data_IF_267348043854
#
_entry.id   IF_267348043854
#
_cell.length_a   1.000
_cell.length_b   1.000
_cell.length_c   1.000
_cell.angle_alpha   90.00
_cell.angle_beta   90.00
_cell.angle_gamma   90.00
#
_symmetry.space_group_name_H-M   'P 1'
#
loop_
_entity.id
_entity.type
_entity.pdbx_description
1 polymer ?
#
# COMPACT_ATOMS: atom_id res chain seq x y z
N UNK A 1 -1.43 -16.16 -10.60
CA UNK A 1 -1.12 -14.72 -10.34
C UNK A 1 0.17 -14.60 -9.13
N UNK A 2 1.29 -13.77 -9.05
CA UNK A 2 2.31 -13.59 -8.28
C UNK A 2 1.40 -13.85 -6.49
N UNK A 3 1.95 -14.80 -6.08
CA UNK A 3 1.80 -14.73 -4.50
C UNK A 3 1.91 -14.00 -3.83
N UNK A 4 3.89 -13.32 -4.22
CA UNK A 4 3.95 -11.85 -3.46
C UNK A 4 4.11 -10.89 -4.98
N UNK A 5 4.46 -9.58 -4.21
CA UNK A 5 4.63 -8.20 -4.81
C UNK A 5 5.08 -7.56 -3.99
N UNK A 6 6.26 -7.07 -4.33
CA UNK A 6 7.31 -6.01 -3.25
C UNK A 6 7.68 -4.93 -3.88
N UNK A 7 7.13 -3.79 -3.29
CA UNK A 7 7.10 -2.58 -4.02
C UNK A 7 7.29 -1.45 -3.45
N UNK A 8 7.44 0.13 -3.75
CA UNK A 8 7.33 0.82 -2.78
C UNK A 8 6.66 2.00 -2.94
N UNK A 9 6.02 2.60 -2.08
CA UNK A 9 5.31 4.08 -1.72
C UNK A 9 5.40 4.93 -2.80
N UNK A 10 5.70 4.70 -4.12
CA UNK A 10 5.68 5.89 -5.39
C UNK A 10 6.74 5.35 -6.25
N UNK A 11 7.15 6.21 -7.07
CA UNK A 11 8.48 5.75 -7.81
C UNK A 11 9.31 7.12 -8.17
N UNK A 12 8.43 8.44 -7.87
CA UNK A 12 9.14 9.71 -8.09
C UNK A 12 9.71 10.53 -6.76
N UNK A 13 10.98 10.37 -7.08
CA UNK A 13 11.41 10.99 -5.57
C UNK A 13 13.33 11.51 -6.12
N UNK A 14 13.39 12.59 -5.35
CA UNK A 14 14.48 13.45 -6.32
C UNK A 14 15.98 12.41 -5.42
N UNK A 15 15.67 11.64 -4.77
CA UNK A 15 17.18 10.71 -3.88
C UNK A 15 16.99 9.33 -5.01
N UNK A 16 15.95 9.20 -5.53
CA UNK A 16 15.77 7.86 -7.07
C UNK A 16 16.67 8.79 -8.36
N UNK A 17 16.37 9.92 -8.48
CA UNK A 17 17.40 10.67 -9.73
C UNK A 17 18.94 10.64 -9.59
N UNK A 18 19.62 10.39 -8.28
CA UNK A 18 21.13 10.41 -7.98
C UNK A 18 21.58 8.75 -7.62
N UNK A 19 20.72 7.81 -7.97
CA UNK A 19 20.82 7.11 -7.07
C UNK A 19 20.56 5.73 -7.96
N UNK A 20 19.37 5.98 -8.88
CA UNK A 20 18.64 4.20 -9.28
C UNK A 20 17.99 4.46 -11.00
N UNK A 21 17.92 5.78 -11.21
CA UNK A 21 17.35 6.31 -12.33
C UNK A 21 18.59 6.87 -13.33
N UNK A 22 19.05 6.09 -14.51
CA UNK A 22 20.13 6.79 -15.56
C UNK A 22 19.78 8.27 -15.39
N UNK A 23 21.31 9.41 -15.47
CA UNK A 23 21.36 10.34 -15.66
C UNK A 23 20.45 11.23 -16.75
N UNK A 24 20.05 10.71 -17.54
CA UNK A 24 19.15 10.90 -18.87
C UNK A 24 17.90 10.52 -18.79
N UNK A 25 17.38 9.85 -18.02
CA UNK A 25 16.14 9.45 -18.06
C UNK A 25 15.17 10.73 -17.95
N UNK A 26 14.08 10.62 -18.90
CA UNK A 26 13.29 11.46 -18.37
C UNK A 26 12.44 11.55 -17.76
N UNK A 27 11.46 12.15 -16.72
CA UNK A 27 10.43 11.65 -15.55
C UNK A 27 9.91 11.26 -15.88
N UNK A 28 8.85 11.45 -17.36
CA UNK A 28 8.03 10.71 -18.00
C UNK A 28 8.22 9.13 -18.48
N UNK A 29 9.38 8.71 -17.99
CA UNK A 29 9.54 6.98 -18.64
C UNK A 29 10.29 6.74 -17.25
N UNK A 30 10.15 7.52 -16.09
CA UNK A 30 10.71 6.77 -14.89
C UNK A 30 9.76 5.36 -14.44
N UNK A 31 8.60 5.72 -14.76
CA UNK A 31 7.66 4.41 -14.38
C UNK A 31 7.83 3.59 -15.17
N UNK A 32 8.32 2.90 -16.08
CA UNK A 32 8.38 2.68 -17.52
C UNK A 32 10.26 1.86 -16.54
N UNK A 33 10.84 2.24 -16.34
CA UNK A 33 12.07 1.72 -15.65
C UNK A 33 12.00 1.37 -14.02
N UNK A 34 11.06 2.17 -13.44
CA UNK A 34 10.22 1.07 -12.18
C UNK A 34 9.86 -0.09 -12.29
N UNK A 35 8.88 0.11 -13.70
CA UNK A 35 8.38 -1.40 -13.65
C UNK A 35 9.14 -2.41 -14.38
N UNK A 36 10.60 -1.88 -14.81
CA UNK A 36 11.40 -3.30 -14.86
C UNK A 36 12.06 -3.99 -13.58
N UNK A 37 11.59 -3.18 -12.86
CA UNK A 37 12.47 -3.67 -11.05
C UNK A 37 11.91 -4.21 -10.68
N UNK A 38 10.42 -3.87 -10.63
CA UNK A 38 9.50 -4.32 -9.42
C UNK A 38 8.11 -4.52 -10.08
N UNK A 39 7.30 -5.15 -10.05
CA UNK A 39 5.62 -5.86 -10.36
C UNK A 39 4.29 -4.95 -9.71
N UNK A 40 5.14 -3.97 -8.83
CA UNK A 40 4.17 -3.55 -8.10
C UNK A 40 4.19 -1.52 -7.35
N UNK A 41 3.44 -0.95 -7.21
CA UNK A 41 3.93 0.58 -6.86
C UNK A 41 2.60 0.47 -5.57
N UNK A 42 2.56 1.22 -4.97
CA UNK A 42 1.61 1.93 -3.72
C UNK A 42 1.44 3.48 -4.28
N UNK A 43 0.12 4.01 -5.08
CA UNK A 43 0.22 5.74 -5.78
C UNK A 43 -0.72 5.89 -4.22
N UNK A 44 0.77 7.16 -4.00
CA UNK A 44 0.27 8.11 -2.77
C UNK A 44 -0.15 9.27 -3.00
N UNK A 45 0.01 9.57 -4.98
CA UNK A 45 -0.49 11.09 -5.30
C UNK A 45 -2.70 11.25 -5.00
N UNK A 46 -3.04 9.66 -5.02
CA UNK A 46 -4.77 9.74 -4.81
C UNK A 46 -4.75 10.02 -3.17
N UNK A 47 -3.88 9.99 -2.69
CA UNK A 47 -4.43 10.71 -1.28
C UNK A 47 -4.53 12.03 -1.21
N UNK A 48 -3.62 13.02 -1.92
CA UNK A 48 -3.56 14.55 -2.49
C UNK A 48 -4.77 14.95 -3.35
N UNK A 49 -4.61 14.19 -4.54
CA UNK A 49 -5.48 14.73 -5.70
C UNK A 49 -5.40 13.55 -6.27
N UNK A 50 -7.11 13.47 -7.00
CA UNK A 50 -7.35 12.35 -8.05
C UNK A 50 -6.98 12.63 -9.57
N UNK A 51 -6.39 11.84 -9.73
CA UNK A 51 -5.65 12.26 -10.93
C UNK A 51 -6.50 12.34 -12.36
N UNK A 52 -6.37 13.10 -13.65
CA UNK A 52 -7.40 12.60 -14.68
C UNK A 52 -7.30 11.08 -15.37
N UNK A 53 -8.14 10.99 -15.49
CA UNK A 53 -8.10 9.70 -16.56
C UNK A 53 -7.12 9.24 -17.58
N UNK A 54 -6.81 10.64 -18.32
CA UNK A 54 -5.35 10.56 -19.33
C UNK A 54 -4.32 10.20 -18.44
N UNK A 55 -4.13 10.03 -17.08
CA UNK A 55 -2.51 10.12 -16.40
C UNK A 55 -2.54 8.77 -16.00
N UNK A 56 -3.94 8.20 -15.66
CA UNK A 56 -4.12 6.84 -15.21
C UNK A 56 -3.84 6.16 -16.03
N UNK A 57 -4.65 6.10 -17.30
CA UNK A 57 -4.19 5.42 -18.87
C UNK A 57 -3.43 5.43 -19.03
N UNK A 58 -1.87 6.39 -19.02
CA UNK A 58 -0.77 6.45 -19.45
C UNK A 58 0.02 6.03 -18.52
N UNK A 59 -0.06 5.60 -16.72
CA UNK A 59 0.58 4.94 -16.55
C UNK A 59 0.37 3.27 -16.36
N UNK A 60 -0.95 3.01 -16.83
CA UNK A 60 -1.14 1.59 -17.62
C UNK A 60 -0.44 0.94 -18.24
N UNK A 61 -0.62 2.31 -19.68
CA UNK A 61 0.11 2.13 -20.69
C UNK A 61 1.46 1.46 -20.88
N UNK A 62 2.46 2.17 -20.28
CA UNK A 62 3.41 1.84 -19.71
C UNK A 62 4.11 0.97 -18.52
N UNK A 63 3.46 0.44 -18.22
CA UNK A 63 3.61 -0.90 -17.39
C UNK A 63 3.40 -1.93 -17.93
N UNK A 64 4.31 -3.18 -17.81
CA UNK A 64 3.57 -4.69 -18.23
C UNK A 64 2.02 -5.06 -17.29
N UNK A 65 2.16 -5.98 -18.30
CA UNK A 65 0.22 -6.39 -17.86
C UNK A 65 -0.02 -7.51 -16.92
N UNK A 66 0.78 -7.44 -16.07
CA UNK A 66 0.82 -8.34 -14.73
C UNK A 66 1.30 -6.92 -13.90
N UNK A 67 1.12 -6.01 -13.96
CA UNK A 67 2.02 -5.03 -13.07
C UNK A 67 0.57 -4.65 -12.39
N UNK A 68 0.60 -4.41 -10.58
CA UNK A 68 -0.25 -3.64 -10.05
C UNK A 68 -0.25 -2.42 -9.68
N UNK A 69 -0.79 -1.41 -9.29
CA UNK A 69 -1.25 -0.38 -8.65
C UNK A 69 -2.18 -0.37 -6.99
N UNK A 70 -1.37 -0.62 -6.20
CA UNK A 70 -2.09 -0.37 -4.88
C UNK A 70 -2.35 0.99 -4.44
N UNK A 71 -3.52 1.25 -4.53
CA UNK A 71 -3.78 2.67 -4.47
C UNK A 71 -4.47 3.24 -3.13
N UNK A 72 -3.56 4.60 -2.68
CA UNK A 72 -3.96 4.86 -1.33
C UNK A 72 -5.21 5.99 -1.71
N UNK A 73 -6.64 5.61 -0.89
CA UNK A 73 -7.40 6.61 -0.68
C UNK A 73 -7.41 7.79 -0.13
N UNK A 74 -8.05 8.62 -1.35
CA UNK A 74 -8.05 10.09 -0.53
C UNK A 74 -8.31 10.35 0.58
N UNK A 75 -7.40 11.77 1.04
CA UNK A 75 -7.45 12.16 2.31
C UNK A 75 -9.20 13.00 2.45
N UNK A 76 -9.26 13.33 1.69
CA UNK A 76 -10.57 13.68 1.92
C UNK A 76 -11.66 12.82 2.63
N UNK A 77 -11.63 11.00 1.95
CA UNK A 77 -12.40 9.99 2.47
C UNK A 77 -12.19 10.09 3.92
N UNK A 78 -10.58 10.02 4.12
CA UNK A 78 -10.31 9.12 5.58
C UNK A 78 -9.56 10.06 6.39
N UNK A 79 -9.42 11.46 6.10
CA UNK A 79 -8.65 12.34 6.66
C UNK A 79 -9.92 13.85 7.13
N UNK A 80 -10.31 13.77 6.18
CA UNK A 80 -11.39 15.23 6.37
C UNK A 80 -12.73 14.98 7.02
N UNK A 81 -13.26 13.61 5.84
CA UNK A 81 -14.42 13.00 6.43
C UNK A 81 -14.72 12.02 7.55
N UNK A 82 -13.76 11.74 7.79
CA UNK A 82 -13.13 10.57 8.68
C UNK A 82 -14.49 8.65 8.62
N UNK A 83 -14.42 9.00 6.81
CA UNK A 83 -15.32 7.99 6.55
C UNK A 83 -16.99 7.87 6.83
N UNK A 84 -16.77 9.51 7.17
CA UNK A 84 -18.78 9.80 7.00
C UNK A 84 -19.42 10.31 5.92
N UNK A 85 -20.55 9.96 5.05
CA UNK A 85 -21.08 9.85 4.14
C UNK A 85 -20.40 8.73 2.74
N UNK A 86 -20.11 7.95 3.18
CA UNK A 86 -19.92 7.23 2.04
C UNK A 86 -20.09 7.39 0.54
N UNK A 87 -21.22 7.06 0.62
CA UNK A 87 -22.55 7.13 -0.48
C UNK A 87 -21.84 8.81 -1.59
N UNK A 88 -21.96 9.52 -0.58
CA UNK A 88 -21.23 11.07 -1.29
C UNK A 88 -19.64 10.68 -1.56
N UNK A 89 -18.50 10.09 -0.67
CA UNK A 89 -17.65 10.40 -0.93
C UNK A 89 -16.90 9.58 -1.78
N UNK A 90 -17.49 7.94 -1.64
CA UNK A 90 -16.86 6.85 -2.71
C UNK A 90 -17.11 7.49 -4.48
N UNK A 91 -18.32 7.53 -4.70
CA UNK A 91 -18.17 7.58 -5.85
C UNK A 91 -17.13 7.88 -6.71
N UNK A 92 -16.77 9.38 -6.69
CA UNK A 92 -15.76 9.98 -7.31
C UNK A 92 -14.70 9.30 -7.34
N UNK A 93 -14.44 8.91 -6.38
CA UNK A 93 -12.85 8.01 -5.94
C UNK A 93 -12.64 6.78 -6.82
N UNK A 94 -13.61 5.99 -6.67
CA UNK A 94 -14.06 4.71 -7.52
C UNK A 94 -14.38 5.10 -9.01
N UNK A 95 -15.44 5.76 -9.70
CA UNK A 95 -14.95 6.26 -10.54
C UNK A 95 -13.66 6.56 -11.40
N UNK A 96 -12.66 7.29 -10.64
CA UNK A 96 -11.72 7.70 -10.97
C UNK A 96 -10.50 6.54 -10.82
N UNK A 97 -10.37 5.75 -10.08
CA UNK A 97 -10.18 4.47 -10.15
C UNK A 97 -10.20 3.43 -11.02
N UNK A 98 -11.57 3.16 -11.54
CA UNK A 98 -12.06 2.34 -12.43
C UNK A 98 -10.90 2.63 -13.78
N UNK A 99 -10.51 3.49 -14.15
CA UNK A 99 -9.63 3.52 -15.21
C UNK A 99 -8.04 2.86 -15.26
N UNK A 100 -7.76 2.26 -13.88
CA UNK A 100 -6.68 1.27 -13.70
C UNK A 100 -7.06 -0.02 -14.42
N UNK A 101 -8.39 -0.55 -14.34
CA UNK A 101 -8.76 -1.66 -15.06
C UNK A 101 -8.22 -2.83 -14.45
N UNK A 102 -7.58 -4.02 -14.88
CA UNK A 102 -7.33 -5.76 -14.06
C UNK A 102 -5.64 -4.78 -13.62
N UNK A 103 -5.41 -3.78 -13.47
CA UNK A 103 -3.79 -3.89 -12.80
C UNK A 103 -4.23 -2.75 -11.44
N UNK A 104 -5.70 -2.17 -11.20
CA UNK A 104 -6.27 -1.74 -9.85
C UNK A 104 -5.74 -3.31 -9.04
N UNK A 105 -4.88 -2.65 -8.12
CA UNK A 105 -4.45 -3.56 -7.18
C UNK A 105 -4.94 -3.55 -5.41
N UNK A 106 -4.78 -3.62 -4.46
CA UNK A 106 -5.69 -3.44 -3.48
C UNK A 106 -5.77 -2.09 -2.88
N UNK A 107 -6.71 -1.43 -2.10
CA UNK A 107 -6.85 -0.01 -2.12
C UNK A 107 -6.96 0.05 -0.64
N UNK A 108 -6.22 0.71 -0.19
CA UNK A 108 -5.40 1.17 0.93
C UNK A 108 -6.16 2.75 1.96
N UNK A 109 -6.91 2.10 2.81
CA UNK A 109 -8.04 2.93 3.70
C UNK A 109 -6.82 3.74 4.57
N UNK A 110 -6.02 4.39 4.72
CA UNK A 110 -5.12 4.70 5.80
C UNK A 110 -5.73 5.63 6.92
N UNK A 111 -6.05 5.68 8.21
CA UNK A 111 -6.69 6.50 9.39
C UNK A 111 -5.59 7.64 9.94
N UNK A 112 -6.42 8.55 10.33
CA UNK A 112 -5.26 9.40 11.16
C UNK A 112 -4.56 8.76 12.31
N UNK A 113 -3.83 9.10 12.88
CA UNK A 113 -3.32 8.84 14.53
C UNK A 113 -4.23 8.75 15.53
N UNK A 114 -5.12 10.47 15.24
CA UNK A 114 -5.69 10.40 16.20
C UNK A 114 -7.39 10.69 16.44
N UNK A 115 -7.48 9.57 15.46
CA UNK A 115 -9.16 9.18 15.47
C UNK A 115 -9.24 8.03 15.67
N UNK A 116 -9.67 8.16 17.25
CA UNK A 116 -10.40 6.70 18.06
C UNK A 116 -11.28 6.11 17.10
N UNK A 117 -11.29 4.88 17.64
CA UNK A 117 -12.49 3.64 17.02
C UNK A 117 -13.77 4.16 17.29
N UNK A 118 -14.29 3.66 15.81
CA UNK A 118 -15.67 3.92 15.83
C UNK A 118 -15.97 2.55 15.10
N UNK A 119 -16.17 1.64 15.75
CA UNK A 119 -16.94 0.45 14.80
C UNK A 119 -17.86 0.60 14.00
N UNK A 120 -19.20 1.39 14.73
CA UNK A 120 -20.62 1.84 13.97
C UNK A 120 -19.95 2.76 12.33
N UNK A 121 -18.91 3.69 12.38
CA UNK A 121 -19.30 4.22 11.24
C UNK A 121 -18.01 3.17 10.10
N UNK A 122 -17.19 2.62 11.02
CA UNK A 122 -15.97 1.55 9.86
C UNK A 122 -17.16 0.29 9.58
N UNK A 123 -18.39 -0.02 10.07
CA UNK A 123 -19.36 -1.09 9.67
C UNK A 123 -19.71 -0.42 8.21
N UNK A 124 -20.32 1.11 8.57
CA UNK A 124 -20.92 1.82 7.72
C UNK A 124 -20.49 2.03 6.32
N UNK A 125 -19.71 1.99 6.13
CA UNK A 125 -18.43 2.55 5.46
C UNK A 125 -18.09 1.52 4.69
N UNK A 126 -17.51 0.26 5.49
CA UNK A 126 -17.50 -0.78 4.69
C UNK A 126 -18.65 -1.58 4.02
N UNK A 127 -20.09 -1.34 4.49
CA UNK A 127 -21.20 -1.89 3.85
C UNK A 127 -21.27 -0.79 2.29
N UNK A 128 -20.71 0.03 2.30
CA UNK A 128 -21.26 0.62 0.88
C UNK A 128 -19.49 1.07 -0.09
N UNK A 129 -18.45 0.05 0.61
CA UNK A 129 -17.62 -0.71 -0.73
C UNK A 129 -17.91 -1.50 -1.85
N UNK A 130 -17.88 -0.93 -2.90
CA UNK A 130 -17.39 -2.27 -4.15
C UNK A 130 -17.11 -3.49 -3.81
N UNK A 131 -17.68 -4.49 -4.45
CA UNK A 131 -17.30 -6.13 -4.15
C UNK A 131 -16.45 -6.42 -4.77
N UNK A 132 -15.86 -5.37 -6.05
CA UNK A 132 -14.83 -5.96 -6.99
C UNK A 132 -13.57 -5.58 -6.60
N UNK A 133 -13.30 -4.92 -5.44
CA UNK A 133 -11.94 -4.56 -5.40
C UNK A 133 -11.67 -5.21 -3.85
N UNK A 134 -10.29 -5.10 -3.62
CA UNK A 134 -9.32 -5.91 -2.66
C UNK A 134 -9.08 -4.55 -1.75
N UNK A 135 -9.77 -4.36 0.02
CA UNK A 135 -9.28 -2.93 0.54
C UNK A 135 -8.51 -3.88 1.75
N UNK A 136 -7.56 -2.94 2.39
CA UNK A 136 -6.89 -3.02 3.30
C UNK A 136 -7.09 -1.29 4.17
N UNK A 137 -7.17 -1.10 5.81
CA UNK A 137 -6.92 -0.56 6.37
C UNK A 137 -5.81 -0.12 7.54
N UNK A 138 -5.09 0.88 7.60
CA UNK A 138 -3.93 0.74 8.18
C UNK A 138 -4.46 1.48 9.32
N UNK A 139 -4.41 1.39 10.68
CA UNK A 139 -5.23 1.98 11.65
C UNK A 139 -3.75 2.42 12.57
N UNK A 140 -3.90 3.73 12.69
CA UNK A 140 -2.73 4.12 13.37
C UNK A 140 -2.83 4.02 15.15
N UNK A 141 -4.18 4.06 15.09
CA UNK A 141 -4.57 4.39 16.87
C UNK A 141 -4.92 3.31 17.51
N UNK A 142 -4.64 3.72 18.45
CA UNK A 142 -4.39 2.42 19.16
C UNK A 142 -5.74 1.71 19.82
N UNK A 143 -6.30 2.38 19.72
CA UNK A 143 -7.77 2.15 19.86
C UNK A 143 -8.56 1.40 19.53
N UNK A 144 -8.47 0.83 18.05
CA UNK A 144 -8.73 0.36 16.85
C UNK A 144 -8.07 -1.20 16.93
N UNK A 145 -6.59 -1.43 18.14
CA UNK A 145 -5.99 -2.44 17.53
C UNK A 145 -6.27 -3.32 18.80
N UNK A 146 -7.91 -4.50 18.15
CA UNK A 146 -8.32 -5.07 19.59
C UNK A 146 -9.51 -5.89 18.31
N UNK A 147 -9.80 -7.20 19.13
CA UNK A 147 -10.39 -7.93 18.35
C UNK A 147 -11.85 -8.14 17.81
N UNK A 148 -12.50 -6.86 18.08
CA UNK A 148 -13.51 -6.49 17.73
C UNK A 148 -13.55 -5.56 15.97
N UNK A 149 -12.31 -4.70 15.64
CA UNK A 149 -11.64 -4.37 14.87
C UNK A 149 -11.83 -5.26 14.14
N UNK A 150 -10.90 -6.35 14.39
CA UNK A 150 -10.34 -7.36 13.12
C UNK A 150 -11.21 -8.28 12.93
N UNK A 151 -12.29 -8.82 13.40
CA UNK A 151 -14.01 -8.67 13.84
C UNK A 151 -14.51 -8.80 12.34
N UNK A 152 -14.71 -7.44 12.51
CA UNK A 152 -15.19 -6.70 11.97
C UNK A 152 -14.42 -6.56 10.15
N UNK A 153 -12.98 -6.69 10.29
CA UNK A 153 -12.60 -6.38 8.84
C UNK A 153 -12.66 -8.03 8.47
N UNK A 154 -12.66 -8.84 8.88
CA UNK A 154 -12.80 -10.13 8.57
C UNK A 154 -14.01 -10.71 8.23
N UNK A 155 -15.30 -10.07 8.91
CA UNK A 155 -16.75 -9.76 8.07
C UNK A 155 -16.82 -9.40 6.86
N UNK A 156 -16.04 -8.45 6.71
CA UNK A 156 -16.70 -7.43 5.13
C UNK A 156 -14.95 -8.20 4.18
N UNK A 157 -14.17 -8.89 4.56
CA UNK A 157 -13.04 -9.05 3.55
C UNK A 157 -12.35 -8.21 3.23
N UNK A 158 -11.90 -7.39 4.67
CA UNK A 158 -10.77 -6.24 4.24
C UNK A 158 -9.83 -6.56 5.26
N UNK A 159 -8.86 -6.44 4.68
CA UNK A 159 -7.77 -6.95 5.17
C UNK A 159 -7.28 -5.57 6.64
N UNK A 160 -6.55 -5.70 7.72
CA UNK A 160 -5.78 -5.46 8.63
C UNK A 160 -4.09 -4.93 7.77
N UNK A 161 -3.90 -3.74 7.28
CA UNK A 161 -2.97 -3.27 7.30
C UNK A 161 -1.65 -3.65 8.19
N UNK A 162 -0.52 -4.45 7.63
CA UNK A 162 1.01 -4.48 8.87
C UNK A 162 1.40 -3.44 8.59
N UNK A 163 1.81 -2.66 9.71
CA UNK A 163 2.89 -1.80 9.37
C UNK A 163 3.89 -1.37 10.50
N UNK A 164 4.94 -0.72 10.18
CA UNK A 164 5.99 0.06 10.87
C UNK A 164 6.04 1.39 10.73
N UNK A 165 5.93 2.00 11.75
CA UNK A 165 5.84 3.58 11.78
C UNK A 165 6.69 4.10 12.80
N UNK A 166 7.48 4.85 12.97
CA UNK A 166 7.67 5.73 13.91
C UNK A 166 8.10 5.02 15.02
N UNK A 167 8.88 3.97 15.16
CA UNK A 167 9.26 3.33 16.47
C UNK A 167 8.25 2.43 16.91
N UNK A 168 7.08 2.52 15.73
CA UNK A 168 6.21 1.47 16.53
C UNK A 168 5.11 0.01 15.20
N UNK A 169 5.83 -0.79 15.81
CA UNK A 169 5.30 -1.86 14.96
C UNK A 169 3.65 -2.24 15.39
N UNK A 170 3.11 -2.22 14.55
CA UNK A 170 1.03 -2.73 14.20
C UNK A 170 1.78 -4.26 14.66
N UNK A 171 0.47 -4.70 15.48
CA UNK A 171 0.06 -6.29 15.78
C UNK A 171 0.10 -7.15 14.25
N UNK A 172 0.82 -8.11 14.00
CA UNK A 172 1.01 -9.08 13.04
C UNK A 172 0.10 -9.72 12.72
N UNK A 173 -1.10 -9.21 12.51
CA UNK A 173 -2.75 -9.82 12.62
C UNK A 173 -3.43 -9.90 10.88
N UNK A 174 -3.66 -11.20 10.50
CA UNK A 174 -4.36 -10.82 9.73
C UNK A 174 -5.67 -11.56 9.60
N UNK A 175 -6.40 -10.67 8.51
CA UNK A 175 -7.66 -10.85 8.95
C UNK A 175 -8.62 -11.25 7.35
N UNK A 176 -7.94 -11.25 6.25
CA UNK A 176 -7.91 -12.06 4.94
C UNK A 176 -7.35 -13.34 4.77
N UNK A 177 -7.06 -13.52 3.47
CA UNK A 177 -5.75 -14.15 2.43
C UNK A 177 -4.87 -12.91 1.77
N UNK A 178 -5.56 -11.64 1.89
CA UNK A 178 -4.47 -10.69 1.83
C UNK A 178 -3.76 -10.12 2.82
N UNK A 179 -2.32 -10.23 2.81
CA UNK A 179 -1.90 -9.67 3.48
C UNK A 179 -1.04 -8.61 2.96
N UNK A 180 -1.43 -7.24 4.05
CA UNK A 180 -1.04 -5.74 3.15
C UNK A 180 0.36 -5.22 4.53
N UNK A 181 1.17 -5.06 3.77
CA UNK A 181 2.19 -4.33 4.55
C UNK A 181 2.81 -2.80 4.35
N UNK A 182 3.50 -2.57 5.09
CA UNK A 182 3.80 -1.02 5.18
C UNK A 182 4.57 -0.94 5.93
N UNK A 183 6.21 -1.03 5.48
CA UNK A 183 7.62 -0.05 5.80
C UNK A 183 8.05 0.66 5.98
N UNK A 184 7.52 1.84 6.65
CA UNK A 184 7.84 3.28 6.85
C UNK A 184 9.68 3.55 7.55
N UNK A 185 10.08 2.46 7.76
CA UNK A 185 11.79 2.86 8.33
C UNK A 185 11.76 2.38 10.20
N UNK A 186 12.29 1.55 10.39
CA UNK A 186 12.73 0.89 12.07
C UNK A 186 12.43 1.65 12.94
N UNK A 187 13.17 3.11 12.51
CA UNK A 187 13.07 4.52 13.42
C UNK A 187 12.37 5.57 12.72
N UNK A 188 12.77 6.66 12.96
CA UNK A 188 12.21 7.64 12.35
C UNK A 188 11.39 7.56 10.94
N UNK A 189 10.16 7.89 10.86
CA UNK A 189 9.17 7.91 10.08
C UNK A 189 10.02 7.87 8.78
N UNK A 190 10.12 7.41 7.47
CA UNK A 190 10.26 7.74 6.18
C UNK A 190 12.15 7.83 5.78
N UNK A 191 12.18 8.03 7.17
CA UNK A 191 14.50 7.90 7.13
C UNK A 191 14.76 6.67 6.67
N UNK A 192 14.63 5.69 7.89
CA UNK A 192 16.25 4.76 8.17
C UNK A 192 15.91 3.38 7.42
N UNK A 193 16.72 3.10 7.26
CA UNK A 193 17.08 1.90 6.14
C UNK A 193 16.82 0.49 7.12
N UNK A 194 16.31 -0.66 6.99
CA UNK A 194 15.80 -2.18 7.19
C UNK A 194 17.41 -2.53 7.32
N UNK A 195 17.99 -3.46 8.24
CA UNK A 195 19.12 -4.11 8.50
C UNK A 195 18.77 -5.58 7.38
N UNK A 196 19.88 -5.69 7.10
CA UNK A 196 19.31 -7.43 6.41
C UNK A 196 18.98 -8.06 6.82
N UNK A 197 19.35 -8.45 8.56
CA UNK A 197 18.89 -9.52 9.62
C UNK A 197 17.17 -9.31 9.78
N UNK A 198 16.74 -7.77 9.97
CA UNK A 198 15.42 -7.07 9.77
C UNK A 198 14.57 -8.05 8.12
N UNK A 199 15.23 -7.52 7.18
CA UNK A 199 14.93 -8.03 5.81
C UNK A 199 14.77 -9.82 5.79
N UNK A 200 15.22 -10.50 6.42
CA UNK A 200 15.13 -12.28 6.62
C UNK A 200 14.17 -12.44 7.38
N UNK A 201 14.13 -11.07 8.96
CA UNK A 201 12.89 -11.83 9.36
C UNK A 201 11.59 -11.24 8.53
N UNK A 202 11.58 -10.70 7.59
CA UNK A 202 10.47 -10.47 7.12
C UNK A 202 10.34 -11.16 6.21
N UNK A 203 11.22 -11.87 5.54
CA UNK A 203 11.13 -12.45 4.41
C UNK A 203 10.42 -13.81 5.30
N UNK A 204 11.16 -14.37 5.90
CA UNK A 204 10.56 -15.55 6.79
C UNK A 204 9.05 -15.66 7.14
N UNK A 205 8.87 -14.61 7.72
CA UNK A 205 7.35 -13.84 7.93
C UNK A 205 6.18 -14.00 6.85
N UNK A 206 6.78 -13.86 5.42
CA UNK A 206 6.23 -13.64 4.22
C UNK A 206 5.70 -14.79 3.72
N UNK A 207 6.96 -15.85 3.65
CA UNK A 207 7.29 -17.19 3.33
C UNK A 207 5.98 -18.01 4.08
N UNK A 208 5.74 -18.03 5.62
CA UNK A 208 4.97 -18.82 6.86
C UNK A 208 3.63 -18.38 5.96
N UNK A 209 3.36 -16.62 5.98
CA UNK A 209 2.20 -16.38 4.83
C UNK A 209 1.35 -17.20 3.51
N UNK A 210 2.49 -17.29 2.63
CA UNK A 210 2.79 -18.07 1.37
C UNK A 210 2.17 -19.28 1.58
N UNK A 211 3.05 -20.25 2.26
CA UNK A 211 2.44 -21.87 2.91
C UNK A 211 1.67 -22.02 3.17
N UNK A 212 0.18 -20.52 4.15
CA UNK A 212 -0.78 -20.79 4.63
C UNK A 212 -1.47 -19.96 3.38
N UNK A 213 -1.23 -20.28 2.04
CA UNK A 213 -1.78 -19.55 0.71
C UNK A 213 -2.63 -18.42 0.43
N UNK A 214 -1.54 -17.50 1.55
CA UNK A 214 -1.97 -15.87 1.39
C UNK A 214 -1.31 -15.19 0.41
N UNK A 215 -1.73 -14.19 -0.37
CA UNK A 215 -0.99 -13.17 -1.22
C UNK A 215 -0.62 -12.31 -0.29
N UNK A 216 0.36 -11.88 -0.67
CA UNK A 216 1.47 -10.71 0.25
C UNK A 216 2.00 -9.59 -0.71
N UNK A 217 1.07 -8.28 -0.26
CA UNK A 217 1.49 -6.83 -0.58
C UNK A 217 2.60 -5.96 0.16
N UNK A 218 3.61 -6.22 0.13
CA UNK A 218 4.95 -4.99 1.08
C UNK A 218 4.92 -4.21 0.06
N UNK A 219 4.95 -2.47 0.81
CA UNK A 219 5.27 -1.43 0.47
C UNK A 219 6.35 -0.81 1.26
N UNK A 220 7.76 -0.59 0.60
CA UNK A 220 8.11 0.48 1.71
C UNK A 220 8.22 2.13 1.37
N UNK A 221 8.42 2.35 1.88
CA UNK A 221 7.64 4.06 2.44
C UNK A 221 9.13 4.44 3.35
N UNK A 222 9.89 4.16 3.33
CA UNK A 222 11.51 5.02 3.80
C UNK A 222 12.49 5.18 3.10
N UNK A 223 11.35 6.35 2.11
CA UNK A 223 12.06 6.74 0.58
C UNK A 223 13.36 8.17 0.78
N UNK A 224 13.91 8.58 2.13
CA UNK A 224 14.69 9.44 1.98
C UNK A 224 16.22 8.40 1.95
N UNK A 225 16.98 8.99 0.94
CA UNK A 225 18.09 8.99 0.49
C UNK A 225 17.87 7.37 -0.29
N UNK A 226 17.14 6.94 -0.79
CA UNK A 226 16.65 5.80 -1.47
C UNK A 226 16.51 4.58 -0.96
N UNK A 227 16.44 5.08 0.26
CA UNK A 227 16.56 2.82 1.26
C UNK A 227 15.58 2.53 1.05
N UNK A 228 14.10 2.77 0.54
CA UNK A 228 12.94 1.86 0.18
C UNK A 228 13.49 1.37 -1.25
N UNK A 229 14.42 1.81 -2.18
CA UNK A 229 14.32 0.86 -3.52
C UNK A 229 15.58 -0.37 -2.92
N UNK A 230 16.37 0.32 -2.12
CA UNK A 230 17.48 -0.75 -1.82
C UNK A 230 16.54 -1.58 -1.03
N UNK A 231 16.18 -1.34 -0.16
CA UNK A 231 15.12 -2.92 0.95
C UNK A 231 13.98 -3.25 0.36
N UNK A 232 13.59 -2.73 -0.89
CA UNK A 232 12.61 -3.44 -1.57
C UNK A 232 13.35 -4.92 -2.72
N UNK A 233 14.39 -4.39 -3.30
CA UNK A 233 14.96 -5.02 -4.00
C UNK A 233 15.86 -5.86 -3.51
N UNK A 234 16.40 -5.83 -2.07
CA UNK A 234 16.87 -6.65 -1.31
C UNK A 234 15.92 -7.97 -0.78
N UNK A 235 14.63 -7.55 -0.91
CA UNK A 235 13.58 -8.48 -0.11
C UNK A 235 12.90 -9.19 -1.21
N UNK A 236 12.78 -8.66 -2.31
CA UNK A 236 12.66 -9.27 -3.34
C UNK A 236 13.42 -10.58 -3.76
N UNK A 237 15.21 -10.26 -3.17
CA UNK A 237 16.18 -10.99 -3.69
C UNK A 237 15.92 -12.22 -2.75
N UNK A 238 15.94 -12.23 -1.62
CA UNK A 238 15.48 -13.09 -0.51
C UNK A 238 14.45 -13.53 -0.55
N UNK A 239 13.59 -13.47 -0.86
CA UNK A 239 12.20 -14.26 -1.21
C UNK A 239 12.44 -15.25 -2.40
N UNK A 240 12.97 -14.66 -3.56
CA UNK A 240 13.29 -15.42 -5.40
C UNK A 240 14.32 -16.59 -4.55
N UNK A 241 14.97 -16.50 -3.58
CA UNK A 241 16.28 -17.27 -3.28
C UNK A 241 15.81 -18.76 -2.65
#
# INVERSE_FOLDING_TARGET
MARFRIGISGWQYPDFNERFYPDDLKKAEQLSYYAQNFSTVEINNTFYQLPQSETIQNWVDQTPEDFLFSIKASRYITHMKNLLEPGETLPNFFDCISYFGEKCGPILFQLPPHWKINLKRLENFLDHLPGEYRYTFELRNETWLKEETYGLLRKYNAAFCIYDFNFRQSPRITTTDLVYIRLHGPGKAYQDPYTEQTLRDWRDRILSWLEQEKQVHCYFDNTYRGHAWDNAKKLNQLLEA
#
